data_IF_659285556492
#
_entry.id   IF_659285556492
#
_cell.length_a   1.000
_cell.length_b   1.000
_cell.length_c   1.000
_cell.angle_alpha   90.00
_cell.angle_beta   90.00
_cell.angle_gamma   90.00
#
_symmetry.space_group_name_H-M   'P 1'
#
loop_
_entity.id
_entity.type
_entity.pdbx_description
1 polymer ?
#
# COMPACT_ATOMS: atom_id res chain seq x y z
N UNK A 1 4.25 -1.69 36.71
CA UNK A 1 4.36 -0.43 35.51
C UNK A 1 4.81 -1.23 34.50
N UNK A 2 3.20 -1.32 34.04
CA UNK A 2 3.30 -2.26 32.44
C UNK A 2 4.21 -1.07 31.69
N UNK A 3 5.05 -1.87 30.78
CA UNK A 3 5.86 -1.20 29.74
C UNK A 3 4.56 -1.40 28.54
N UNK A 4 4.02 -0.35 28.41
CA UNK A 4 3.10 -0.20 27.23
C UNK A 4 3.86 -0.66 25.78
N UNK A 5 3.76 -1.77 25.25
CA UNK A 5 4.23 -1.73 24.22
C UNK A 5 3.83 -1.57 22.89
N UNK A 6 4.61 -0.49 22.88
CA UNK A 6 4.28 0.83 21.27
C UNK A 6 4.32 -0.36 20.28
N UNK A 7 3.16 -0.61 19.63
CA UNK A 7 3.41 -1.35 18.26
C UNK A 7 5.52 -0.67 17.62
N UNK A 8 6.33 -2.12 17.73
CA UNK A 8 7.42 -1.43 17.06
C UNK A 8 7.42 -2.16 15.86
N UNK A 9 7.78 -1.07 14.85
CA UNK A 9 8.49 -1.44 13.84
C UNK A 9 9.13 -2.10 13.31
N UNK A 10 9.34 -3.60 12.68
CA UNK A 10 9.75 -4.35 12.33
C UNK A 10 11.44 -3.44 11.44
N UNK A 11 12.17 -4.44 11.73
CA UNK A 11 13.92 -4.24 11.30
C UNK A 11 13.65 -3.11 9.77
N UNK A 12 13.45 -4.56 8.99
CA UNK A 12 12.79 -3.98 7.64
C UNK A 12 11.65 -4.34 6.99
N UNK A 13 10.81 -4.06 5.98
CA UNK A 13 9.95 -3.66 5.10
C UNK A 13 9.24 -4.94 5.32
N UNK A 14 8.12 -5.42 5.66
CA UNK A 14 7.32 -6.90 5.02
C UNK A 14 5.82 -6.31 4.83
N UNK A 15 5.35 -6.55 3.76
CA UNK A 15 4.01 -6.70 3.24
C UNK A 15 3.14 -8.39 3.13
N UNK A 16 2.58 -8.37 3.47
CA UNK A 16 1.79 -9.51 3.40
C UNK A 16 0.59 -9.55 1.98
N UNK A 17 0.81 -8.75 1.44
CA UNK A 17 -0.20 -8.50 0.40
C UNK A 17 -0.21 -10.22 -0.51
N UNK A 18 0.93 -10.90 -1.01
CA UNK A 18 1.13 -11.85 -1.79
C UNK A 18 0.37 -12.89 -0.79
N UNK A 19 0.91 -12.86 0.64
CA UNK A 19 -0.05 -14.06 0.88
C UNK A 19 -1.61 -13.91 1.25
N UNK A 20 -2.16 -12.83 1.42
CA UNK A 20 -3.50 -12.31 1.07
C UNK A 20 -3.65 -12.84 -0.20
N UNK A 21 -2.93 -12.67 -1.22
CA UNK A 21 -3.43 -12.68 -2.59
C UNK A 21 -3.06 -14.70 -3.21
N UNK A 22 -2.56 -14.91 -2.59
CA UNK A 22 -2.38 -16.40 -2.61
C UNK A 22 -3.39 -17.26 -2.07
N UNK A 23 -3.65 -16.53 -0.74
CA UNK A 23 -4.85 -17.02 0.36
C UNK A 23 -6.32 -16.94 -0.55
N UNK A 24 -6.37 -15.62 -1.73
CA UNK A 24 -7.62 -15.48 -2.13
C UNK A 24 -7.16 -16.84 -3.42
N UNK A 25 -6.60 -16.98 -3.87
CA UNK A 25 -6.52 -17.59 -4.92
C UNK A 25 -7.23 -19.14 -4.42
N UNK A 26 -6.15 -19.58 -3.63
CA UNK A 26 -6.99 -21.31 -3.04
C UNK A 26 -8.56 -21.24 -2.03
N UNK A 27 -9.01 -20.16 -1.88
CA UNK A 27 -10.25 -20.05 -1.47
C UNK A 27 -11.08 -19.87 -2.53
N UNK A 28 -11.19 -19.06 -3.51
CA UNK A 28 -12.18 -18.50 -5.00
C UNK A 28 -11.77 -18.55 -5.99
N UNK A 29 -12.07 -20.18 -6.46
CA UNK A 29 -11.66 -20.62 -7.71
C UNK A 29 -11.47 -19.50 -8.73
N UNK A 30 -12.91 -18.60 -8.74
CA UNK A 30 -13.09 -17.28 -9.97
C UNK A 30 -12.33 -16.24 -9.85
N UNK A 31 -11.15 -16.76 -8.65
CA UNK A 31 -10.54 -15.36 -8.84
C UNK A 31 -9.36 -15.15 -9.58
N UNK A 32 -8.76 -16.25 -9.83
CA UNK A 32 -7.62 -16.50 -11.12
C UNK A 32 -8.17 -16.29 -12.57
N UNK A 33 -9.20 -16.63 -12.71
CA UNK A 33 -10.00 -15.85 -14.29
C UNK A 33 -10.56 -14.43 -14.22
N UNK A 34 -10.79 -13.72 -12.96
CA UNK A 34 -11.12 -12.22 -12.71
C UNK A 34 -9.66 -11.36 -12.95
N UNK A 35 -8.67 -12.20 -12.44
CA UNK A 35 -7.30 -11.75 -12.34
C UNK A 35 -7.14 -11.72 -14.06
N UNK A 36 -7.09 -12.72 -14.91
CA UNK A 36 -6.88 -13.13 -16.21
C UNK A 36 -7.76 -11.76 -17.07
N UNK A 37 -8.83 -11.95 -17.17
CA UNK A 37 -9.86 -10.62 -17.29
C UNK A 37 -9.32 -9.27 -17.21
N UNK A 38 -8.93 -9.23 -16.38
CA UNK A 38 -8.31 -7.53 -15.67
C UNK A 38 -7.24 -7.23 -16.42
N UNK A 39 -6.22 -8.37 -16.52
CA UNK A 39 -4.63 -8.28 -17.57
C UNK A 39 -5.32 -8.33 -19.18
N UNK A 40 -5.97 -8.98 -19.36
CA UNK A 40 -6.57 -8.87 -20.56
C UNK A 40 -6.75 -7.31 -21.27
N UNK A 41 -7.84 -7.02 -19.94
CA UNK A 41 -8.60 -5.64 -20.00
C UNK A 41 -7.15 -4.26 -20.29
N UNK A 42 -6.32 -4.65 -19.39
CA UNK A 42 -4.98 -3.71 -19.27
C UNK A 42 -4.33 -3.93 -20.48
N UNK A 43 -4.05 -5.06 -20.87
CA UNK A 43 -3.38 -4.74 -22.20
C UNK A 43 -3.91 -4.17 -23.44
N UNK A 44 -4.98 -4.52 -23.35
CA UNK A 44 -5.80 -4.14 -24.49
C UNK A 44 -6.37 -2.72 -24.56
N UNK A 45 -6.03 -2.14 -23.65
CA UNK A 45 -6.36 -0.94 -23.06
C UNK A 45 -4.86 -0.02 -23.49
N UNK A 46 -3.67 -0.78 -23.03
CA UNK A 46 -2.94 -0.31 -23.60
C UNK A 46 -2.13 -0.44 -24.97
N UNK A 47 -3.22 -1.21 -26.11
CA UNK A 47 -2.88 -0.87 -27.11
C UNK A 47 -3.34 0.17 -27.93
N UNK A 48 -4.41 0.63 -26.96
CA UNK A 48 -5.14 1.80 -27.83
C UNK A 48 -4.48 3.05 -27.78
N UNK A 49 -5.07 3.85 -28.72
CA UNK A 49 -4.38 5.29 -28.11
C UNK A 49 -4.72 6.10 -27.04
N UNK A 50 -4.29 6.95 -26.72
CA UNK A 50 -3.57 7.01 -25.26
C UNK A 50 -5.27 8.28 -25.25
N UNK A 51 -6.36 7.34 -24.34
CA UNK A 51 -7.81 8.23 -23.42
C UNK A 51 -7.08 8.78 -22.82
N UNK A 52 -7.14 10.02 -22.75
CA UNK A 52 -6.44 10.82 -21.42
C UNK A 52 -7.76 11.00 -20.27
N UNK A 53 -8.09 10.71 -19.32
CA UNK A 53 -9.56 10.78 -18.48
C UNK A 53 -8.90 12.28 -18.37
N UNK A 54 -10.24 13.63 -18.54
CA UNK A 54 -9.82 15.09 -17.92
C UNK A 54 -10.39 15.32 -16.69
N UNK A 55 -9.00 15.28 -16.52
CA UNK A 55 -8.58 15.66 -14.86
C UNK A 55 -8.14 14.54 -13.91
N UNK A 56 -7.61 14.82 -12.62
CA UNK A 56 -7.38 14.15 -12.31
C UNK A 56 -8.47 13.13 -11.50
N UNK A 57 -7.94 11.50 -11.62
CA UNK A 57 -8.71 10.69 -10.85
C UNK A 57 -8.66 10.57 -9.20
N UNK A 58 -9.90 11.26 -8.93
CA UNK A 58 -10.50 11.41 -7.15
C UNK A 58 -10.77 10.18 -6.51
N UNK A 59 -10.00 9.56 -5.94
CA UNK A 59 -10.25 8.59 -5.11
C UNK A 59 -11.02 9.00 -3.19
N UNK A 60 -12.39 8.53 -3.35
CA UNK A 60 -12.49 8.81 -1.54
C UNK A 60 -12.21 7.65 -1.14
N UNK A 61 -11.25 8.25 0.14
CA UNK A 61 -10.73 7.05 1.05
C UNK A 61 -11.70 7.56 2.58
N UNK A 62 -11.77 5.97 3.08
CA UNK A 62 -12.31 6.26 4.57
C UNK A 62 -11.30 5.72 5.04
N UNK A 63 -10.60 5.92 6.14
CA UNK A 63 -9.83 5.26 7.65
C UNK A 63 -10.64 4.80 8.58
N UNK A 64 -10.04 3.41 8.23
CA UNK A 64 -11.09 2.75 10.22
C UNK A 64 -9.80 2.77 10.97
N UNK A 65 -9.99 3.18 11.79
CA UNK A 65 -8.82 3.10 13.29
C UNK A 65 -9.39 1.94 14.13
N UNK A 66 -8.52 1.04 13.88
CA UNK A 66 -8.96 -0.10 15.17
C UNK A 66 -8.00 0.08 16.52
N UNK A 67 -8.25 0.10 17.31
CA UNK A 67 -7.59 0.26 18.20
C UNK A 67 -7.60 -0.09 19.65
N UNK A 68 -6.89 -0.82 20.45
CA UNK A 68 -6.98 -1.53 21.79
C UNK A 68 -6.58 -0.75 22.80
N UNK A 69 -5.46 0.50 22.79
CA UNK A 69 -5.48 1.50 23.85
C UNK A 69 -5.50 2.62 23.30
N UNK A 70 -5.65 3.67 24.13
CA UNK A 70 -5.18 5.21 23.86
C UNK A 70 -4.37 5.51 23.02
N UNK A 71 -3.15 4.92 22.96
CA UNK A 71 -2.13 5.10 22.69
C UNK A 71 -1.69 4.88 20.87
N UNK A 72 -2.76 3.86 21.07
CA UNK A 72 -2.52 2.60 19.70
C UNK A 72 -3.32 4.02 18.63
N UNK A 73 -5.10 4.97 19.26
CA UNK A 73 -5.77 5.25 18.88
C UNK A 73 -5.02 6.74 17.90
N UNK A 74 -4.85 6.70 16.84
CA UNK A 74 -3.99 7.69 15.80
C UNK A 74 -4.78 9.05 15.68
N UNK A 75 -4.35 9.94 15.46
CA UNK A 75 -4.88 11.44 15.08
C UNK A 75 -5.49 11.73 14.24
N UNK A 76 -6.33 12.56 14.01
CA UNK A 76 -6.53 13.12 12.48
C UNK A 76 -5.46 14.26 12.08
N UNK A 77 -4.50 14.59 13.05
CA UNK A 77 -3.31 14.91 12.25
C UNK A 77 -2.45 13.93 11.63
N UNK A 78 -2.21 13.05 12.26
CA UNK A 78 -1.53 11.68 11.54
C UNK A 78 -2.54 10.78 10.12
N UNK A 79 -3.56 11.05 10.78
CA UNK A 79 -4.43 10.69 9.09
C UNK A 79 -4.22 11.36 7.91
N UNK A 80 -4.75 12.68 8.03
CA UNK A 80 -4.37 14.10 7.23
C UNK A 80 -2.80 13.95 6.81
N UNK A 81 -1.98 13.33 7.24
CA UNK A 81 0.10 13.60 6.84
C UNK A 81 -0.14 12.82 6.24
N UNK A 82 -1.41 11.40 6.09
CA UNK A 82 -1.04 10.12 5.08
C UNK A 82 -1.59 10.20 4.01
N UNK A 83 -3.19 11.07 3.78
CA UNK A 83 -3.85 11.97 2.56
C UNK A 83 -2.65 12.59 1.98
N UNK A 84 -2.15 13.53 2.95
CA UNK A 84 -1.04 14.04 1.76
C UNK A 84 0.01 13.70 1.43
N UNK A 85 1.05 12.68 2.31
CA UNK A 85 2.09 11.87 1.95
C UNK A 85 1.33 11.17 0.75
N UNK A 86 0.26 10.43 0.25
CA UNK A 86 -0.30 10.04 -0.72
C UNK A 86 -0.12 10.46 -1.91
N UNK A 87 -0.76 11.57 -1.76
CA UNK A 87 -0.91 13.14 -3.22
C UNK A 87 0.34 13.42 -3.16
N UNK A 88 1.34 13.57 -2.64
CA UNK A 88 3.06 13.90 -2.56
C UNK A 88 3.16 12.61 -3.84
N UNK A 89 3.34 11.76 -2.99
CA UNK A 89 4.02 10.19 -3.90
C UNK A 89 3.22 10.33 -5.25
N UNK A 90 1.61 9.72 -5.63
CA UNK A 90 1.28 9.36 -6.46
C UNK A 90 1.28 10.85 -7.58
N UNK A 91 1.54 12.03 -7.08
CA UNK A 91 1.91 13.87 -8.18
C UNK A 91 3.43 13.38 -8.47
N UNK A 92 4.03 12.63 -7.75
CA UNK A 92 5.67 12.79 -7.86
C UNK A 92 5.98 14.22 -7.47
N UNK A 93 5.28 14.93 -6.47
CA UNK A 93 5.51 16.06 -5.75
C UNK A 93 6.38 15.74 -4.88
N UNK A 94 7.30 14.72 -4.32
CA UNK A 94 7.89 14.55 -3.07
C UNK A 94 9.10 15.27 -3.10
N UNK A 95 9.11 15.78 -2.30
CA UNK A 95 11.01 16.86 -2.46
C UNK A 95 12.24 15.93 -2.67
N UNK A 96 11.90 14.46 -2.09
CA UNK A 96 12.96 13.51 -2.64
C UNK A 96 13.09 13.03 -3.86
N UNK A 97 12.49 13.06 -4.63
CA UNK A 97 12.26 12.44 -6.05
C UNK A 97 13.35 13.51 -6.82
N UNK A 98 14.24 14.31 -6.30
CA UNK A 98 15.82 14.61 -7.08
C UNK A 98 16.24 13.49 -6.62
N UNK A 99 16.35 12.69 -5.55
CA UNK A 99 17.15 11.61 -5.53
C UNK A 99 16.77 10.14 -6.34
N UNK A 100 16.15 10.22 -6.88
CA UNK A 100 15.91 9.41 -8.35
C UNK A 100 17.39 9.28 -9.29
N UNK A 101 18.30 8.16 -9.39
CA UNK A 101 19.00 8.27 -10.48
C UNK A 101 18.85 8.50 -11.50
N UNK A 102 19.87 8.83 -12.32
CA UNK A 102 19.99 9.48 -13.60
C UNK A 102 19.21 8.59 -14.48
N UNK A 103 19.35 7.11 -14.36
CA UNK A 103 18.47 6.61 -15.81
C UNK A 103 17.23 6.32 -15.72
N UNK A 104 16.75 6.58 -14.28
CA UNK A 104 15.04 6.79 -13.88
C UNK A 104 14.31 7.85 -14.06
N UNK A 105 15.32 8.73 -13.59
CA UNK A 105 14.73 10.15 -13.12
C UNK A 105 13.81 11.02 -14.55
N UNK A 106 13.76 10.30 -15.85
CA UNK A 106 12.89 10.47 -16.39
C UNK A 106 11.59 9.28 -16.40
N UNK A 107 11.22 8.81 -16.06
CA UNK A 107 10.27 7.83 -15.24
C UNK A 107 9.44 8.14 -14.73
N UNK A 108 9.87 9.42 -13.56
CA UNK A 108 9.43 9.81 -12.59
C UNK A 108 7.77 10.44 -13.04
N UNK A 109 6.47 10.47 -12.45
CA UNK A 109 5.60 10.83 -13.32
C UNK A 109 4.63 11.00 -12.22
N UNK A 110 3.42 12.10 -12.68
CA UNK A 110 2.74 12.45 -11.96
C UNK A 110 1.18 11.00 -12.65
N UNK A 111 0.59 10.30 -11.63
CA UNK A 111 -0.12 9.39 -12.07
C UNK A 111 -1.84 9.90 -12.42
N UNK A 112 -1.76 10.99 -12.18
CA UNK A 112 -2.90 12.41 -12.41
C UNK A 112 -4.58 11.25 -10.89
N UNK A 113 -3.61 10.53 -10.17
CA UNK A 113 -4.61 10.45 -9.07
C UNK A 113 -4.45 10.90 -7.75
N UNK A 114 -5.83 11.31 -7.46
CA UNK A 114 -6.10 11.92 -5.79
C UNK A 114 -6.63 10.96 -4.89
N UNK A 115 -6.22 11.38 -3.52
CA UNK A 115 -6.90 10.63 -2.65
C UNK A 115 -7.32 12.06 -1.92
N UNK A 116 -8.31 11.45 -1.48
CA UNK A 116 -9.46 11.82 -0.43
C UNK A 116 -10.26 11.96 0.76
N UNK A 117 -10.03 12.21 1.87
CA UNK A 117 -11.02 11.90 2.70
C UNK A 117 -12.49 11.90 2.17
N UNK A 118 -13.41 10.99 2.56
CA UNK A 118 -14.63 10.82 2.06
C UNK A 118 -15.62 12.09 2.79
N UNK A 119 -16.19 12.51 2.35
CA UNK A 119 -17.35 13.76 3.14
C UNK A 119 -18.63 13.27 3.30
N UNK A 120 -18.86 11.78 3.23
CA UNK A 120 -20.31 11.39 2.88
C UNK A 120 -20.16 10.14 3.21
N UNK A 121 -20.88 9.20 4.48
CA UNK A 121 -20.91 7.93 4.56
C UNK A 121 -22.01 7.01 3.56
N UNK A 122 -21.79 5.76 3.44
CA UNK A 122 -23.00 5.02 3.15
C UNK A 122 -24.39 5.21 2.89
N UNK A 123 -24.41 5.71 3.94
CA UNK A 123 -26.16 6.21 3.91
C UNK A 123 -25.97 7.94 3.69
N UNK A 124 -25.15 8.85 3.15
CA UNK A 124 -24.85 9.82 2.47
C UNK A 124 -24.90 10.81 3.32
N UNK A 125 -24.76 10.67 4.77
CA UNK A 125 -24.60 11.80 6.14
C UNK A 125 -23.32 12.45 5.73
N UNK A 126 -23.34 13.43 6.14
CA UNK A 126 -21.82 14.41 6.20
C UNK A 126 -20.69 13.36 7.36
N UNK A 127 -19.67 13.32 6.83
CA UNK A 127 -18.31 12.59 7.34
C UNK A 127 -17.40 13.27 7.08
N UNK A 128 -16.39 13.10 8.23
CA UNK A 128 -15.06 12.96 8.04
C UNK A 128 -13.75 12.26 7.27
N UNK A 129 -14.73 11.35 6.81
CA UNK A 129 -14.03 10.08 6.32
C UNK A 129 -12.94 9.26 7.44
N UNK A 130 -13.24 9.22 9.08
CA UNK A 130 -12.84 8.19 9.90
C UNK A 130 -13.38 7.78 10.47
N UNK A 131 -13.44 6.52 10.87
CA UNK A 131 -14.42 5.91 11.81
C UNK A 131 -13.17 4.79 12.88
N UNK A 132 -13.82 5.01 14.22
CA UNK A 132 -13.20 4.58 15.34
C UNK A 132 -13.70 3.25 15.86
N UNK A 133 -13.04 2.07 16.19
CA UNK A 133 -13.23 1.23 17.13
C UNK A 133 -12.39 0.67 17.72
N UNK A 134 -13.10 0.66 19.10
CA UNK A 134 -11.95 -0.29 19.77
C UNK A 134 -12.19 -1.92 19.96
N UNK A 135 -11.15 -2.10 20.31
CA UNK A 135 -11.00 -3.84 20.06
C UNK A 135 -10.19 -4.33 21.63
N UNK A 136 -10.37 -5.83 21.96
CA UNK A 136 -9.80 -6.55 22.97
C UNK A 136 -8.25 -7.51 22.37
N UNK A 137 -8.46 -6.88 21.04
CA UNK A 137 -7.60 -8.02 20.01
C UNK A 137 -6.47 -6.88 20.37
N UNK A 138 -4.91 -7.78 20.43
CA UNK A 138 -3.31 -7.13 20.86
C UNK A 138 -3.15 -6.93 19.07
N UNK A 139 -3.09 -8.13 18.23
CA UNK A 139 -2.81 -7.46 17.28
C UNK A 139 -3.86 -8.15 16.17
N UNK A 140 -3.83 -7.66 14.35
CA UNK A 140 -4.31 -8.58 13.37
C UNK A 140 -3.26 -9.05 13.10
N UNK A 141 -3.45 -9.81 11.83
CA UNK A 141 -2.73 -10.83 10.78
C UNK A 141 -2.94 -10.35 9.26
N UNK A 142 -2.93 -11.33 8.26
CA UNK A 142 -3.69 -11.05 6.83
C UNK A 142 -4.63 -12.11 6.88
N UNK A 143 -4.92 -12.48 8.06
CA UNK A 143 -6.61 -12.85 7.54
C UNK A 143 -7.49 -12.47 7.19
N UNK A 144 -7.64 -11.18 7.55
CA UNK A 144 -8.64 -10.09 7.01
C UNK A 144 -9.52 -9.83 8.63
N UNK A 145 -9.30 -10.60 9.80
CA UNK A 145 -9.88 -10.48 10.62
C UNK A 145 -9.95 -9.10 11.28
N UNK A 146 -9.39 -8.21 10.99
CA UNK A 146 -9.59 -6.48 11.19
C UNK A 146 -10.73 -5.66 10.28
N UNK A 147 -10.53 -6.33 9.01
CA UNK A 147 -12.04 -6.00 8.05
C UNK A 147 -13.36 -6.25 8.30
N UNK A 148 -13.61 -7.01 9.48
CA UNK A 148 -14.88 -7.19 10.62
C UNK A 148 -15.08 -6.86 11.95
N UNK A 149 -16.38 -6.62 12.05
CA UNK A 149 -16.83 -5.90 13.79
C UNK A 149 -17.09 -7.40 14.15
N UNK A 150 -17.44 -8.79 13.20
CA UNK A 150 -17.68 -9.88 14.12
C UNK A 150 -16.45 -10.18 14.62
N UNK A 151 -14.78 -10.09 13.86
CA UNK A 151 -13.68 -10.56 14.42
C UNK A 151 -13.15 -9.65 15.21
N UNK A 152 -13.99 -8.47 15.68
CA UNK A 152 -13.01 -7.59 16.26
C UNK A 152 -12.57 -6.16 15.62
N UNK A 153 -12.68 -6.01 14.55
CA UNK A 153 -12.23 -5.21 13.81
C UNK A 153 -13.30 -4.11 13.07
N UNK A 154 -13.83 -3.23 12.09
CA UNK A 154 -14.46 -2.48 11.94
C UNK A 154 -14.76 -2.90 10.00
N UNK A 155 -16.34 -3.19 10.07
CA UNK A 155 -16.77 -3.77 8.51
C UNK A 155 -16.53 -2.34 7.48
N UNK A 156 -16.13 -3.12 5.67
CA UNK A 156 -16.08 -1.64 4.86
C UNK A 156 -16.89 -1.01 4.58
N UNK A 157 -16.66 0.14 4.31
CA UNK A 157 -17.46 0.91 3.41
C UNK A 157 -17.42 0.47 1.82
N UNK A 158 -19.16 0.50 0.81
CA UNK A 158 -19.00 0.16 -0.43
C UNK A 158 -17.46 0.19 -1.26
N UNK A 159 -16.97 -0.57 -1.63
CA UNK A 159 -15.27 -0.61 -2.37
C UNK A 159 -15.74 -0.16 -3.73
N UNK A 160 -16.81 -0.17 -4.22
CA UNK A 160 -16.96 0.31 -5.69
C UNK A 160 -17.44 2.17 -5.19
N UNK A 161 -17.40 2.25 -4.09
CA UNK A 161 -17.54 3.78 -3.83
C UNK A 161 -16.13 4.59 -2.89
N UNK A 162 -15.39 4.21 -2.07
CA UNK A 162 -14.60 4.04 -1.18
C UNK A 162 -13.23 3.00 -1.36
N UNK A 163 -12.00 3.92 -1.27
CA UNK A 163 -11.18 3.11 -0.81
C UNK A 163 -10.83 3.28 1.26
N UNK A 164 -10.87 1.76 1.26
CA UNK A 164 -11.10 1.61 2.32
C UNK A 164 -9.32 1.02 3.11
N UNK A 165 -9.08 1.88 4.23
CA UNK A 165 -7.99 1.79 4.86
C UNK A 165 -7.62 1.67 5.65
N UNK A 166 -7.82 0.24 6.77
CA UNK A 166 -7.67 0.10 8.03
C UNK A 166 -5.98 0.41 8.75
N UNK A 167 -6.17 1.24 9.85
CA UNK A 167 -5.61 1.27 10.63
C UNK A 167 -4.98 0.50 12.08
N UNK A 168 -4.39 -0.12 12.31
CA UNK A 168 -4.22 -0.87 13.54
C UNK A 168 -2.73 -1.55 14.00
N UNK A 169 -2.68 -2.31 15.08
CA UNK A 169 -1.58 -2.60 15.62
C UNK A 169 -1.86 -4.32 14.43
N UNK A 170 -0.43 -4.13 14.29
CA UNK A 170 -0.30 -5.33 13.39
C UNK A 170 0.61 -6.55 13.95
N UNK A 171 0.60 -7.92 13.97
CA UNK A 171 1.45 -9.33 14.47
C UNK A 171 2.80 -9.49 13.09
N UNK A 172 3.30 -10.44 13.02
CA UNK A 172 3.90 -11.14 12.27
C UNK A 172 5.30 -10.02 11.57
N UNK A 173 5.35 -8.88 12.37
CA UNK A 173 6.66 -7.88 11.68
C UNK A 173 5.54 -6.80 10.51
N UNK A 174 4.62 -7.67 10.32
CA UNK A 174 3.93 -7.14 9.00
C UNK A 174 3.76 -5.41 9.26
N UNK A 175 4.15 -4.72 7.71
CA UNK A 175 3.88 -3.02 7.69
C UNK A 175 2.38 -2.90 7.23
N UNK A 176 1.99 -3.71 6.61
CA UNK A 176 0.83 -3.38 5.84
C UNK A 176 0.53 -4.81 4.85
N UNK A 177 -0.71 -4.60 4.36
CA UNK A 177 -0.93 -5.31 3.27
C UNK A 177 -2.45 -4.78 2.52
N UNK A 178 -2.17 -5.36 1.10
CA UNK A 178 -3.36 -4.74 0.28
C UNK A 178 -4.37 -6.09 -0.35
N UNK A 179 -5.63 -5.74 -0.90
CA UNK A 179 -5.86 -7.04 -1.57
C UNK A 179 -5.81 -6.73 -3.30
N UNK A 180 -5.26 -6.98 -3.73
CA UNK A 180 -5.48 -7.03 -5.82
C UNK A 180 -6.82 -6.67 -5.95
N UNK A 181 -7.21 -5.85 -6.91
CA UNK A 181 -8.82 -6.24 -7.51
C UNK A 181 -9.04 -7.08 -8.03
N UNK A 182 -10.28 -7.13 -7.78
CA UNK A 182 -10.90 -8.51 -8.00
C UNK A 182 -11.23 -9.62 -7.67
N UNK A 183 -10.70 -9.49 -6.28
CA UNK A 183 -11.17 -9.96 -5.03
C UNK A 183 -12.22 -9.96 -4.36
N UNK A 184 -12.77 -10.22 -3.29
CA UNK A 184 -13.95 -9.95 -2.56
C UNK A 184 -14.34 -8.25 -1.90
N UNK A 185 -15.44 -8.07 -2.43
CA UNK A 185 -15.89 -6.08 -2.21
C UNK A 185 -15.74 -6.49 -0.26
N UNK A 186 -15.80 -7.46 -0.12
CA UNK A 186 -15.88 -7.15 1.91
C UNK A 186 -14.48 -6.95 2.43
N UNK A 187 -13.75 -7.68 1.81
CA UNK A 187 -12.12 -7.08 1.69
C UNK A 187 -11.38 -6.60 1.34
N UNK A 188 -12.02 -5.67 0.31
CA UNK A 188 -11.20 -4.75 -0.67
C UNK A 188 -10.41 -3.97 0.00
N UNK A 189 -9.59 -3.51 -0.16
CA UNK A 189 -8.95 -2.28 0.47
C UNK A 189 -7.48 -2.67 1.03
N UNK A 190 -6.81 -1.79 2.29
CA UNK A 190 -5.63 -2.00 2.28
C UNK A 190 -5.23 -1.84 3.97
N UNK A 191 -4.33 -2.90 4.73
CA UNK A 191 -4.05 -2.53 6.03
C UNK A 191 -2.82 -2.06 6.51
N UNK A 192 -2.44 -1.30 7.51
CA UNK A 192 -1.39 -0.37 7.65
C UNK A 192 -1.76 -0.69 9.26
N UNK A 193 -0.01 -1.00 9.57
CA UNK A 193 0.47 -0.86 11.12
C UNK A 193 0.27 0.38 11.25
N UNK A 194 -0.50 0.86 12.66
CA UNK A 194 -0.48 2.63 13.28
C UNK A 194 0.79 2.72 12.70
N UNK A 195 2.12 2.47 13.27
CA UNK A 195 3.22 2.85 13.59
C UNK A 195 4.09 3.46 12.32
N UNK A 196 3.66 3.32 11.34
CA UNK A 196 3.60 3.21 10.02
C UNK A 196 2.67 3.98 9.20
N UNK A 197 1.99 4.25 9.39
CA UNK A 197 1.00 5.29 8.54
C UNK A 197 1.24 6.54 9.22
N UNK A 198 1.20 7.57 8.41
CA UNK A 198 1.24 9.04 8.13
C UNK A 198 2.85 9.44 8.62
N UNK A 199 2.72 10.67 8.97
CA UNK A 199 4.41 11.41 8.96
C UNK A 199 4.31 11.74 10.24
N UNK A 200 3.23 12.13 10.97
CA UNK A 200 3.14 12.32 12.12
C UNK A 200 2.60 11.67 13.20
N UNK A 201 2.74 12.10 14.80
CA UNK A 201 2.19 11.88 15.55
C UNK A 201 3.27 10.00 15.85
N UNK A 202 2.59 8.69 15.97
CA UNK A 202 3.25 7.92 16.65
C UNK A 202 3.86 7.20 15.17
N UNK A 203 3.75 7.42 14.08
CA UNK A 203 4.77 7.38 13.08
C UNK A 203 5.85 7.15 13.45
N UNK A 204 6.94 5.88 13.20
CA UNK A 204 8.32 5.55 13.40
C UNK A 204 9.51 5.20 12.40
N UNK A 205 10.34 5.72 12.57
CA UNK A 205 11.14 5.91 11.61
C UNK A 205 11.64 4.24 11.94
N UNK A 206 12.27 3.15 10.57
CA UNK A 206 12.79 4.14 9.58
C UNK A 206 11.01 4.22 8.15
N UNK A 207 10.30 3.81 8.90
CA UNK A 207 8.51 3.56 7.88
C UNK A 207 7.77 4.91 8.14
N UNK A 208 8.23 6.40 8.19
CA UNK A 208 7.24 7.35 8.91
C UNK A 208 7.18 8.81 8.06
N UNK A 209 7.58 8.41 6.69
CA UNK A 209 6.96 9.60 5.49
C UNK A 209 5.67 8.91 5.17
N UNK A 210 5.03 7.87 5.53
CA UNK A 210 3.94 7.73 5.02
C UNK A 210 3.74 6.22 3.79
N UNK A 211 5.08 5.94 3.62
CA UNK A 211 5.13 5.43 2.09
C UNK A 211 4.56 4.05 2.22
N UNK A 212 4.61 3.31 3.42
CA UNK A 212 3.74 1.94 3.63
C UNK A 212 2.29 2.17 2.99
N UNK A 213 1.88 3.07 3.11
CA UNK A 213 0.32 3.44 2.57
C UNK A 213 0.71 3.42 0.94
N UNK A 214 1.53 3.69 0.62
CA UNK A 214 1.60 4.40 -0.96
C UNK A 214 2.06 3.18 -1.45
N UNK A 215 2.79 2.20 -0.62
CA UNK A 215 2.78 0.89 -1.25
C UNK A 215 1.83 -0.03 -1.45
N UNK A 216 1.44 -0.18 -0.55
CA UNK A 216 0.10 -0.85 -0.52
C UNK A 216 -1.41 -0.55 -1.14
N UNK A 217 -1.18 0.75 -1.32
CA UNK A 217 -2.20 1.83 -2.48
C UNK A 217 -1.79 1.15 -4.17
N UNK A 218 -0.08 0.93 -3.87
CA UNK A 218 0.26 0.63 -4.77
C UNK A 218 -0.62 -1.21 -5.65
N UNK A 219 -0.04 -1.83 -4.89
CA UNK A 219 -0.84 -3.23 -4.83
C UNK A 219 -2.11 -3.27 -5.42
N UNK A 220 -2.95 -2.34 -4.41
CA UNK A 220 -4.38 -2.03 -4.39
C UNK A 220 -4.97 -1.56 -5.72
N UNK A 221 -4.00 -0.97 -6.53
CA UNK A 221 -4.07 -0.64 -8.27
C UNK A 221 -3.69 -1.83 -9.06
N UNK A 222 -2.90 -2.86 -8.57
CA UNK A 222 -2.52 -4.24 -9.58
C UNK A 222 -0.99 -4.03 -9.59
N UNK A 223 -0.51 -2.67 -8.90
CA UNK A 223 1.29 -2.94 -8.84
C UNK A 223 1.81 -4.32 -8.02
N UNK A 224 2.73 -4.92 -8.79
CA UNK A 224 3.36 -6.08 -8.09
C UNK A 224 4.50 -5.45 -7.77
N UNK A 225 5.47 -6.32 -6.92
CA UNK A 225 6.27 -6.12 -6.41
C UNK A 225 7.79 -6.08 -7.66
N UNK A 226 8.77 -4.96 -7.25
CA UNK A 226 9.67 -5.26 -8.43
C UNK A 226 10.50 -6.46 -8.88
N UNK A 227 10.43 -7.21 -7.95
CA UNK A 227 11.80 -8.68 -8.39
C UNK A 227 10.43 -9.71 -8.39
N UNK A 228 8.98 -9.46 -8.84
CA UNK A 228 7.53 -10.39 -9.19
C UNK A 228 8.29 -11.46 -8.07
N UNK A 229 8.00 -11.34 -7.24
CA UNK A 229 8.27 -12.24 -5.57
C UNK A 229 8.76 -13.72 -5.81
N UNK A 230 9.53 -13.91 -6.69
CA UNK A 230 11.15 -14.84 -7.07
C UNK A 230 11.72 -14.14 -6.02
N UNK A 231 12.70 -15.72 -6.23
CA UNK A 231 14.02 -15.37 -5.09
C UNK A 231 15.24 -15.33 -6.50
N UNK A 232 14.75 -15.58 -7.57
CA UNK A 232 15.51 -15.45 -8.68
C UNK A 232 15.39 -14.41 -9.52
N UNK A 233 16.07 -14.40 -11.12
CA UNK A 233 16.15 -13.76 -11.59
C UNK A 233 15.01 -13.84 -13.05
N UNK A 234 13.69 -14.88 -12.71
CA UNK A 234 12.39 -15.09 -13.85
C UNK A 234 11.59 -14.28 -13.42
N UNK A 235 11.19 -13.65 -11.74
CA UNK A 235 10.03 -13.18 -11.69
C UNK A 235 10.12 -11.50 -12.39
N UNK A 236 8.61 -11.02 -12.73
CA UNK A 236 8.23 -9.85 -13.36
C UNK A 236 7.04 -9.66 -12.53
N UNK A 237 7.21 -8.16 -12.49
CA UNK A 237 6.23 -6.76 -11.68
C UNK A 237 5.43 -6.80 -13.45
N UNK A 238 5.40 -7.07 -13.99
CA UNK A 238 4.66 -6.79 -15.49
C UNK A 238 4.82 -5.79 -15.86
N UNK A 239 5.76 -4.82 -15.69
CA UNK A 239 6.16 -3.26 -16.34
C UNK A 239 7.88 -3.29 -17.14
N UNK A 240 7.36 -2.77 -18.25
CA UNK A 240 8.26 -3.18 -18.94
C UNK A 240 9.51 -2.24 -18.60
N UNK A 241 9.65 -0.93 -17.90
CA UNK A 241 10.36 -0.26 -18.06
C UNK A 241 11.23 -0.52 -16.64
N UNK A 242 10.91 -1.45 -15.29
CA UNK A 242 11.09 -2.07 -14.58
C UNK A 242 12.12 -3.05 -14.82
N UNK A 243 13.46 -2.66 -14.71
CA UNK A 243 14.22 -3.98 -14.78
C UNK A 243 14.06 -5.28 -13.85
N UNK A 244 14.79 -6.50 -14.10
CA UNK A 244 14.57 -7.78 -12.84
C UNK A 244 15.16 -7.38 -11.80
N UNK A 245 14.59 -7.97 -10.77
CA UNK A 245 15.42 -7.69 -9.47
C UNK A 245 15.40 -9.22 -9.02
N UNK A 246 16.13 -9.79 -8.32
CA UNK A 246 16.37 -11.08 -7.59
C UNK A 246 15.59 -11.56 -6.48
N UNK A 247 15.22 -10.22 -5.49
CA UNK A 247 15.04 -10.25 -4.29
C UNK A 247 14.45 -9.15 -3.38
N UNK A 248 13.77 -9.06 -2.94
CA UNK A 248 13.90 -7.49 -1.94
C UNK A 248 14.52 -6.59 -2.05
N UNK A 249 14.66 -5.68 -1.90
CA UNK A 249 15.69 -4.86 -1.55
C UNK A 249 15.62 -3.54 -0.12
N UNK A 250 16.38 -4.20 0.81
CA UNK A 250 15.79 -3.65 2.23
C UNK A 250 17.08 -2.29 2.66
N UNK A 251 16.20 -1.88 3.57
CA UNK A 251 17.72 -0.12 4.31
C UNK A 251 17.58 0.35 3.51
N UNK A 252 18.93 0.97 2.80
CA UNK A 252 19.30 1.81 2.11
C UNK A 252 20.29 1.16 1.53
N UNK A 253 19.95 0.56 -0.22
CA UNK A 253 20.80 0.38 -0.99
C UNK A 253 21.73 1.31 -1.27
N UNK A 254 22.79 1.09 -2.28
CA UNK A 254 23.90 1.90 -2.68
C UNK A 254 23.92 1.68 -3.84
N UNK A 255 23.36 2.97 -5.01
CA UNK A 255 23.52 2.60 -6.44
C UNK A 255 24.56 2.60 -7.12
N UNK A 256 25.21 2.14 -8.33
CA UNK A 256 24.04 1.08 -8.44
C UNK A 256 23.84 0.31 -7.78
N UNK A 257 23.12 -0.92 -7.66
CA UNK A 257 22.80 -2.05 -6.98
C UNK A 257 22.07 -3.18 -7.99
N UNK A 258 23.12 -4.05 -8.62
CA UNK A 258 22.81 -4.78 -9.36
C UNK A 258 23.05 -6.58 -9.24
N UNK A 259 21.81 -6.69 -9.52
CA UNK A 259 21.67 -8.07 -8.76
C UNK A 259 21.52 -9.48 -10.47
N UNK A 260 20.40 -9.02 -11.15
CA UNK A 260 19.73 -9.89 -12.47
C UNK A 260 20.26 -9.46 -13.90
N UNK A 261 21.57 -9.83 -14.03
CA UNK A 261 22.53 -9.01 -14.95
C UNK A 261 21.75 -7.87 -15.62
N UNK A 262 21.06 -6.48 -14.49
CA UNK A 262 20.42 -5.62 -14.96
C UNK A 262 21.66 -4.58 -15.11
N UNK A 263 22.86 -4.71 -15.18
CA UNK A 263 23.91 -3.52 -15.03
C UNK A 263 23.70 -2.89 -16.54
N UNK A 264 24.47 -2.04 -16.31
CA UNK A 264 24.91 -0.98 -15.65
C UNK A 264 24.28 -0.39 -14.87
N UNK A 265 22.79 0.04 -14.78
CA UNK A 265 21.78 0.42 -13.57
C UNK A 265 21.46 -0.28 -12.72
N UNK A 266 21.20 -1.43 -12.21
CA UNK A 266 20.93 -2.24 -11.25
C UNK A 266 19.53 -2.39 -11.24
N UNK A 267 19.12 -2.78 -9.71
CA UNK A 267 18.19 -2.83 -9.32
C UNK A 267 17.15 -1.58 -8.86
N UNK A 268 15.79 -1.14 -9.78
CA UNK A 268 15.10 0.07 -9.73
C UNK A 268 14.46 0.17 -7.78
N UNK A 269 15.38 0.03 -6.98
CA UNK A 269 15.36 -0.31 -5.16
C UNK A 269 14.44 0.93 -4.93
N UNK A 270 14.55 2.59 -5.80
CA UNK A 270 13.93 3.41 -5.00
C UNK A 270 11.96 3.17 -5.50
N UNK A 271 11.86 2.64 -6.66
CA UNK A 271 10.51 2.25 -6.70
C UNK A 271 9.61 2.06 -5.19
N UNK A 272 8.89 2.84 -5.38
CA UNK A 272 7.51 2.34 -3.94
C UNK A 272 7.27 0.88 -4.06
N UNK A 273 7.43 0.53 -5.24
CA UNK A 273 7.15 -1.18 -5.15
C UNK A 273 8.16 -2.29 -4.72
N UNK A 274 9.67 -1.88 -3.86
CA UNK A 274 10.50 -2.49 -3.35
C UNK A 274 10.02 -2.34 -1.86
N UNK A 275 11.09 -2.78 -1.09
CA UNK A 275 11.08 -3.00 0.26
C UNK A 275 12.12 -2.04 1.38
N UNK A 276 12.65 -1.13 0.52
CA UNK A 276 13.52 -0.03 1.22
C UNK A 276 13.13 0.49 2.16
N UNK A 277 13.76 1.41 2.85
CA UNK A 277 13.42 2.63 3.87
C UNK A 277 12.80 3.70 3.30
N UNK A 278 11.90 4.25 3.96
CA UNK A 278 11.17 5.30 3.27
C UNK A 278 11.72 6.39 3.06
N UNK A 279 12.92 6.73 3.50
CA UNK A 279 14.16 8.02 3.29
C UNK A 279 14.46 7.24 1.93
N UNK A 280 14.48 6.45 1.44
CA UNK A 280 15.50 6.21 0.19
C UNK A 280 14.59 6.24 -1.60
N UNK A 281 12.80 6.29 -0.92
CA UNK A 281 12.34 6.32 -2.36
C UNK A 281 11.86 7.35 -2.55
#
# INVERSE_FOLDING_TARGET
MAVTQASRVPPHRNCGAMEVHNRLLERFPDFRRVLGDLEHRTLARLAQPVFRITGPARIPVVVHVVFRTPDERISKAQIDSQIAALNRDYSAANPDKVKTPVPWAGLVTDTEIQFALATRDPAGNVTDGVTFTQTELASFDTDDAVKSTATGGADPWPSDKYLNLWVCALGGGLLGYAQFPGGPAETDGVVILNAAFGTTGIATAPFNMGRTATHEVGHWLNLHHIWGDTEDCTGTDFVADTPNAQHPNFGKPVFPHVSCNNGPNGDMFMNYMDYVDDAVW
#
